data_IF_501443953217
#
_entry.id   IF_501443953217
#
_cell.length_a   1.000
_cell.length_b   1.000
_cell.length_c   1.000
_cell.angle_alpha   90.00
_cell.angle_beta   90.00
_cell.angle_gamma   90.00
#
_symmetry.space_group_name_H-M   'P 1'
#
loop_
_entity.id
_entity.type
_entity.pdbx_description
1 polymer ?
#
# COMPACT_ATOMS: atom_id res chain seq x y z
N UNK A 1 -35.61 10.84 4.87
CA UNK A 1 -34.11 10.94 5.35
C UNK A 1 -34.64 12.50 6.51
N UNK A 2 -33.55 12.34 7.53
CA UNK A 2 -33.66 12.57 8.71
C UNK A 2 -32.26 14.17 8.38
N UNK A 3 -32.35 15.00 9.26
CA UNK A 3 -31.87 16.43 8.84
C UNK A 3 -30.54 15.77 8.97
N UNK A 4 -29.84 15.28 9.92
CA UNK A 4 -28.51 14.89 9.82
C UNK A 4 -27.81 13.79 8.74
N UNK A 5 -28.83 13.34 7.88
CA UNK A 5 -28.49 12.93 6.56
C UNK A 5 -28.26 13.57 5.77
N UNK A 6 -29.20 14.99 5.80
CA UNK A 6 -29.03 15.52 5.05
C UNK A 6 -27.51 16.06 4.67
N UNK A 7 -26.77 16.55 5.96
CA UNK A 7 -25.49 17.07 5.90
C UNK A 7 -24.16 16.48 5.72
N UNK A 8 -24.44 14.95 5.07
CA UNK A 8 -23.96 14.05 4.58
C UNK A 8 -23.88 14.23 2.84
N UNK A 9 -24.94 15.27 2.69
CA UNK A 9 -24.45 15.57 1.15
C UNK A 9 -23.87 16.69 0.65
N UNK A 10 -23.87 17.02 1.71
CA UNK A 10 -22.88 18.46 1.68
C UNK A 10 -21.29 18.14 0.84
N UNK A 11 -20.75 18.28 -0.02
CA UNK A 11 -19.31 17.97 -0.56
C UNK A 11 -18.98 19.60 -0.53
N UNK A 12 -17.35 19.39 -0.60
CA UNK A 12 -16.58 20.67 -0.48
C UNK A 12 -16.44 21.00 -2.71
N UNK A 13 -16.29 22.18 -2.62
CA UNK A 13 -16.27 22.22 -4.18
C UNK A 13 -15.48 21.70 -4.51
N UNK A 14 -15.45 21.47 -6.05
CA UNK A 14 -14.33 20.67 -6.70
C UNK A 14 -13.99 19.16 -6.39
N UNK A 15 -15.18 18.76 -4.82
CA UNK A 15 -14.62 17.04 -5.01
C UNK A 15 -15.64 16.73 -6.02
N UNK A 16 -15.20 15.41 -6.00
CA UNK A 16 -15.68 14.40 -6.64
C UNK A 16 -16.00 13.14 -6.08
N UNK A 17 -17.85 12.91 -6.17
CA UNK A 17 -18.73 12.38 -5.05
C UNK A 17 -18.24 10.83 -5.61
N UNK A 18 -17.73 9.73 -4.80
CA UNK A 18 -17.54 8.30 -4.97
C UNK A 18 -18.83 7.65 -4.65
N UNK A 19 -19.65 6.60 -5.47
CA UNK A 19 -20.83 6.34 -4.91
C UNK A 19 -20.92 5.12 -3.67
N UNK A 20 -21.51 5.54 -2.65
CA UNK A 20 -21.39 3.99 -2.07
C UNK A 20 -22.51 3.21 -2.18
N UNK A 21 -22.54 2.07 -2.57
CA UNK A 21 -23.51 1.21 -2.67
C UNK A 21 -24.23 0.33 -1.61
N UNK A 22 -23.34 -0.07 -0.41
CA UNK A 22 -23.28 -0.31 0.87
C UNK A 22 -23.82 0.32 1.97
N UNK A 23 -23.98 1.62 2.18
CA UNK A 23 -23.54 2.91 2.91
C UNK A 23 -24.41 3.91 2.46
N UNK A 24 -24.84 5.11 3.44
CA UNK A 24 -25.29 6.18 2.94
C UNK A 24 -23.96 7.59 2.97
N UNK A 25 -23.14 7.36 3.32
CA UNK A 25 -21.82 8.11 3.97
C UNK A 25 -21.29 8.22 1.98
N UNK A 26 -21.30 9.04 1.36
CA UNK A 26 -20.55 9.29 0.13
C UNK A 26 -19.05 9.27 0.50
N UNK A 27 -18.24 8.42 -0.54
CA UNK A 27 -16.75 9.03 -0.66
C UNK A 27 -16.61 10.25 -1.58
N UNK A 28 -15.30 10.32 -1.59
CA UNK A 28 -14.83 11.74 -2.10
C UNK A 28 -13.31 11.94 -2.42
N UNK A 29 -13.15 12.10 -3.66
CA UNK A 29 -12.13 12.87 -4.09
C UNK A 29 -11.50 14.23 -4.53
N UNK A 30 -10.69 14.96 -3.69
CA UNK A 30 -10.30 16.31 -3.83
C UNK A 30 -9.09 16.32 -4.67
N UNK A 31 -8.92 17.31 -5.24
CA UNK A 31 -7.43 17.76 -5.92
C UNK A 31 -7.43 19.00 -5.86
N UNK A 32 -5.75 19.39 -5.33
CA UNK A 32 -5.16 20.24 -5.67
C UNK A 32 -4.26 20.40 -6.33
N UNK A 33 -4.30 21.28 -7.75
CA UNK A 33 -3.82 21.50 -8.90
C UNK A 33 -2.48 22.01 -8.73
N UNK A 34 -2.41 22.85 -7.55
CA UNK A 34 -1.40 23.95 -7.17
C UNK A 34 -0.51 23.21 -6.95
N UNK A 35 -0.77 22.37 -5.80
CA UNK A 35 -0.08 21.06 -5.04
C UNK A 35 0.23 20.00 -5.16
N UNK A 36 -0.01 19.99 -6.55
CA UNK A 36 -0.25 18.48 -6.99
C UNK A 36 -0.38 17.07 -6.60
N UNK A 37 -1.54 17.44 -5.32
CA UNK A 37 -1.63 16.96 -4.37
C UNK A 37 -3.24 15.89 -4.95
N UNK A 38 -4.09 14.86 -4.12
CA UNK A 38 -4.97 14.15 -4.18
C UNK A 38 -5.70 13.68 -2.81
N UNK A 39 -6.11 14.46 -2.59
CA UNK A 39 -6.90 13.27 -1.36
C UNK A 39 -8.28 12.86 -1.87
N UNK A 40 -8.12 11.68 -0.68
CA UNK A 40 -9.25 10.30 -1.33
C UNK A 40 -9.54 10.00 0.39
N UNK A 41 -10.89 10.35 0.17
CA UNK A 41 -11.58 10.26 1.70
C UNK A 41 -12.57 9.12 1.45
N UNK A 42 -12.57 8.43 2.45
CA UNK A 42 -13.56 6.76 2.33
C UNK A 42 -14.22 6.79 3.20
N UNK A 43 -15.47 5.74 3.78
CA UNK A 43 -16.00 4.98 4.72
C UNK A 43 -15.37 4.62 5.43
N UNK A 44 -15.34 4.34 6.75
CA UNK A 44 -15.06 3.40 7.78
C UNK A 44 -15.24 2.30 7.68
N UNK A 45 -16.64 1.71 7.55
CA UNK A 45 -16.37 0.09 7.55
C UNK A 45 -15.80 -0.30 5.92
N UNK A 46 -15.14 -1.86 6.06
CA UNK A 46 -14.43 -1.94 4.93
C UNK A 46 -15.43 -2.33 4.00
N UNK A 47 -16.94 -2.93 4.35
CA UNK A 47 -17.53 -3.63 3.13
C UNK A 47 -17.97 -2.21 2.63
N UNK A 48 -18.28 -1.07 2.45
CA UNK A 48 -18.48 -0.10 2.24
C UNK A 48 -17.01 0.65 1.16
N UNK A 49 -15.72 0.46 2.12
CA UNK A 49 -14.63 1.27 2.00
C UNK A 49 -13.92 0.25 0.67
N UNK A 50 -14.03 -0.85 0.37
CA UNK A 50 -13.16 -1.66 -0.31
C UNK A 50 -13.66 -1.62 -2.01
N UNK A 51 -15.47 -2.22 -1.82
CA UNK A 51 -15.90 -1.94 -2.62
C UNK A 51 -15.62 -0.58 -3.61
N UNK A 52 -15.96 0.51 -2.57
CA UNK A 52 -15.98 1.99 -3.41
C UNK A 52 -13.90 1.91 -3.69
N UNK A 53 -13.08 1.48 -3.19
CA UNK A 53 -11.81 1.63 -3.32
C UNK A 53 -11.22 1.18 -4.67
N UNK A 54 -11.73 -0.31 -4.63
CA UNK A 54 -11.68 -1.40 -5.63
C UNK A 54 -12.49 -0.34 -7.16
N UNK A 55 -13.61 0.22 -6.89
CA UNK A 55 -14.41 0.29 -8.31
C UNK A 55 -13.67 1.45 -8.92
N UNK A 56 -13.58 2.26 -8.12
CA UNK A 56 -13.96 3.69 -8.04
C UNK A 56 -12.44 4.59 -7.97
N UNK A 57 -11.74 4.63 -6.58
CA UNK A 57 -10.14 4.91 -6.13
C UNK A 57 -9.48 4.15 -7.26
N UNK A 58 -8.89 3.24 -7.61
CA UNK A 58 -7.95 2.29 -8.53
C UNK A 58 -8.40 2.84 -9.67
N UNK A 59 -9.19 2.84 -10.85
CA UNK A 59 -9.18 3.25 -11.60
C UNK A 59 -8.96 4.73 -12.23
N UNK A 60 -9.34 5.59 -11.45
CA UNK A 60 -9.01 6.99 -10.81
C UNK A 60 -7.52 7.30 -10.74
N UNK A 61 -7.03 6.63 -10.01
CA UNK A 61 -5.60 6.44 -9.79
C UNK A 61 -4.41 6.17 -10.69
N UNK A 62 -5.25 4.81 -11.89
CA UNK A 62 -4.66 4.43 -12.78
C UNK A 62 -4.66 5.55 -13.95
N UNK A 63 -5.47 6.22 -14.31
CA UNK A 63 -5.39 7.45 -15.19
C UNK A 63 -4.32 8.63 -14.78
N UNK A 64 -4.53 8.76 -13.78
CA UNK A 64 -3.35 9.75 -13.28
C UNK A 64 -1.72 9.18 -12.88
N UNK A 65 -1.87 7.98 -13.00
CA UNK A 65 -0.26 7.29 -13.02
C UNK A 65 0.08 6.78 -14.14
N UNK A 66 1.22 6.36 -14.17
CA UNK A 66 2.03 5.79 -15.73
C UNK A 66 2.89 4.70 -14.61
N UNK A 67 2.51 4.44 -13.31
CA UNK A 67 3.78 3.67 -12.69
C UNK A 67 3.04 2.38 -11.69
N UNK A 68 3.95 1.52 -11.51
CA UNK A 68 3.34 0.55 -10.94
C UNK A 68 3.87 0.30 -9.69
N UNK A 69 2.70 -0.27 -8.25
CA UNK A 69 3.46 -0.27 -7.34
C UNK A 69 3.39 -2.00 -7.14
N UNK A 70 4.55 -2.23 -6.79
CA UNK A 70 5.05 -3.91 -6.88
C UNK A 70 5.33 -4.11 -5.13
N UNK A 71 5.02 -5.15 -4.49
CA UNK A 71 5.16 -5.36 -2.74
C UNK A 71 5.64 -6.53 -2.64
N UNK A 72 7.14 -6.88 -2.15
CA UNK A 72 7.02 -8.34 -1.99
C UNK A 72 7.97 -7.55 -0.76
N UNK A 73 6.66 -9.47 0.25
CA UNK A 73 7.02 -10.10 1.48
C UNK A 73 7.94 -10.64 1.88
N UNK A 74 9.43 -10.19 2.51
CA UNK A 74 10.35 -11.56 2.82
C UNK A 74 9.81 -12.01 4.39
N UNK A 75 9.77 -13.54 4.16
CA UNK A 75 9.62 -14.27 5.35
C UNK A 75 11.11 -14.36 5.84
N UNK A 76 10.79 -14.02 7.16
CA UNK A 76 12.59 -14.54 8.58
C UNK A 76 11.54 -14.87 9.26
N UNK A 77 12.08 -16.60 10.03
CA UNK A 77 11.63 -16.61 11.34
C UNK A 77 12.87 -16.92 11.92
N UNK A 78 12.82 -17.20 13.25
CA UNK A 78 13.59 -17.42 14.78
C UNK A 78 14.24 -16.01 14.83
N UNK A 79 13.86 -14.77 14.16
CA UNK A 79 14.78 -13.12 14.93
C UNK A 79 13.60 -12.79 15.28
N UNK A 80 13.81 -11.92 16.15
CA UNK A 80 12.73 -10.76 16.98
C UNK A 80 12.73 -9.24 15.70
N UNK A 81 11.71 -8.84 15.32
CA UNK A 81 11.21 -7.37 14.94
C UNK A 81 12.57 -6.58 14.93
N UNK A 82 12.75 -6.33 16.39
CA UNK A 82 13.73 -5.25 17.02
C UNK A 82 15.12 -5.50 16.21
N UNK A 83 15.67 -7.00 16.06
CA UNK A 83 16.83 -7.36 15.41
C UNK A 83 17.12 -7.37 14.14
N UNK A 84 15.73 -7.45 13.29
CA UNK A 84 15.59 -7.37 12.23
C UNK A 84 15.59 -5.93 11.52
N UNK A 85 14.66 -5.13 12.09
CA UNK A 85 15.52 -3.66 12.20
C UNK A 85 16.81 -2.97 12.35
N UNK A 86 16.95 -3.34 13.23
CA UNK A 86 18.64 -2.81 13.32
C UNK A 86 19.60 -3.11 12.12
N UNK A 87 19.50 -4.58 11.69
CA UNK A 87 20.43 -5.21 10.60
C UNK A 87 19.77 -4.17 9.44
N UNK A 88 18.63 -3.63 9.23
CA UNK A 88 18.25 -3.39 7.74
C UNK A 88 18.40 -1.59 8.11
N UNK A 89 18.62 -1.50 9.21
CA UNK A 89 18.23 0.54 9.41
C UNK A 89 18.90 1.30 8.82
N UNK A 90 20.24 1.13 8.18
CA UNK A 90 21.20 1.84 7.25
C UNK A 90 20.70 1.79 5.69
N UNK A 91 20.19 0.34 5.06
CA UNK A 91 19.60 0.64 4.16
C UNK A 91 17.99 0.92 3.72
N UNK A 92 17.39 0.64 4.96
CA UNK A 92 16.42 1.77 5.20
C UNK A 92 16.14 3.16 5.46
N UNK A 93 16.77 3.39 5.71
CA UNK A 93 17.72 5.08 5.36
C UNK A 93 17.80 5.40 4.14
N UNK A 94 18.65 4.66 3.61
CA UNK A 94 19.52 5.03 2.36
C UNK A 94 18.21 5.05 1.44
N UNK A 95 17.45 3.98 1.37
CA UNK A 95 16.70 3.47 0.51
C UNK A 95 15.61 4.57 0.08
N UNK A 96 15.42 4.91 -0.67
CA UNK A 96 13.93 5.90 -1.51
C UNK A 96 13.09 5.09 -1.87
N UNK A 97 13.05 4.24 -3.11
CA UNK A 97 12.91 3.26 -3.95
C UNK A 97 14.04 2.27 -4.53
N UNK A 98 13.51 0.61 -4.18
CA UNK A 98 12.43 0.42 -3.28
C UNK A 98 12.36 1.05 -2.19
N UNK A 99 11.32 1.41 -1.30
CA UNK A 99 11.50 1.19 0.48
C UNK A 99 11.36 -0.32 0.77
N UNK A 100 11.91 -0.23 2.42
CA UNK A 100 11.51 -1.32 2.92
C UNK A 100 11.50 -1.26 4.24
N UNK A 101 10.23 -2.09 5.32
CA UNK A 101 9.86 -1.98 6.36
C UNK A 101 9.80 -3.35 7.05
N UNK A 102 10.59 -3.35 7.96
CA UNK A 102 9.86 -4.28 9.07
C UNK A 102 8.61 -4.28 9.43
N UNK A 103 8.22 -5.71 9.65
CA UNK A 103 6.85 -5.82 10.45
C UNK A 103 6.74 -7.10 10.76
N UNK A 104 5.96 -7.13 12.52
CA UNK A 104 6.04 -8.90 12.91
C UNK A 104 4.43 -8.69 12.91
N UNK A 105 4.23 -10.75 12.00
CA UNK A 105 3.01 -10.86 11.83
C UNK A 105 3.19 -12.20 12.79
N UNK A 106 2.18 -12.24 13.86
CA UNK A 106 2.30 -13.82 14.67
C UNK A 106 3.55 -14.71 15.21
N UNK A 107 4.12 -13.67 15.68
CA UNK A 107 5.76 -14.53 15.81
C UNK A 107 6.60 -14.20 14.95
N UNK A 108 6.27 -13.96 13.77
CA UNK A 108 7.65 -14.39 12.98
C UNK A 108 7.78 -12.72 12.03
N UNK A 109 9.04 -12.25 12.54
CA UNK A 109 9.66 -11.24 11.38
C UNK A 109 9.48 -11.11 9.85
N UNK A 110 9.42 -10.17 9.14
CA UNK A 110 9.30 -10.12 7.72
C UNK A 110 9.66 -8.87 7.39
N UNK A 111 10.19 -8.59 5.89
CA UNK A 111 10.30 -7.44 5.52
C UNK A 111 9.41 -7.08 4.52
N UNK A 112 8.72 -5.87 4.53
CA UNK A 112 8.13 -5.54 3.32
C UNK A 112 8.94 -4.81 2.34
N UNK A 113 9.03 -4.84 1.09
CA UNK A 113 9.67 -3.89 -0.16
C UNK A 113 8.50 -3.66 -1.10
N UNK A 114 8.41 -2.15 -1.40
CA UNK A 114 7.46 -1.51 -2.30
C UNK A 114 8.36 -0.64 -3.10
N UNK A 115 8.23 -1.22 -4.56
CA UNK A 115 8.63 -0.42 -5.81
C UNK A 115 8.02 0.29 -6.46
N UNK A 116 8.03 1.36 -6.99
CA UNK A 116 7.71 2.04 -8.41
C UNK A 116 8.23 1.93 -9.56
N UNK A 117 7.56 1.26 -10.60
CA UNK A 117 8.36 1.16 -11.38
C UNK A 117 6.86 1.23 -12.67
N UNK A 118 7.26 1.81 -13.98
CA UNK A 118 6.87 1.74 -15.29
C UNK A 118 6.21 0.61 -15.91
N UNK A 119 6.93 -0.01 -15.21
CA UNK A 119 6.12 -2.02 -15.67
C UNK A 119 6.37 -2.90 -14.65
N UNK A 120 5.74 -3.62 -14.23
CA UNK A 120 5.98 -4.71 -12.58
C UNK A 120 7.22 -5.68 -13.33
N UNK A 121 7.51 -5.69 -14.74
CA UNK A 121 8.83 -6.73 -14.68
C UNK A 121 10.15 -5.29 -14.68
N UNK A 122 9.82 -4.20 -14.39
CA UNK A 122 10.94 -3.11 -14.15
C UNK A 122 10.95 -3.54 -12.36
N UNK A 123 10.04 -3.68 -11.74
CA UNK A 123 9.83 -3.69 -10.65
C UNK A 123 10.14 -4.76 -9.75
N UNK A 124 9.88 -5.71 -10.59
CA UNK A 124 10.33 -6.95 -10.05
C UNK A 124 12.10 -6.77 -9.57
N UNK A 125 12.56 -6.86 -11.31
CA UNK A 125 14.22 -6.76 -11.08
C UNK A 125 14.85 -5.91 -10.33
N UNK A 126 14.16 -4.52 -9.99
CA UNK A 126 14.71 -3.27 -9.03
C UNK A 126 14.53 -4.04 -7.67
N UNK A 127 13.11 -4.98 -7.02
CA UNK A 127 13.73 -5.52 -6.06
C UNK A 127 14.76 -6.80 -5.42
N UNK A 128 14.74 -7.62 -7.09
CA UNK A 128 15.94 -8.88 -6.64
C UNK A 128 17.21 -7.93 -5.86
N UNK A 129 17.80 -7.05 -6.02
CA UNK A 129 19.32 -6.84 -5.18
C UNK A 129 18.70 -6.90 -3.66
N UNK A 130 17.18 -5.99 -3.49
CA UNK A 130 17.33 -6.34 -2.09
C UNK A 130 16.82 -7.13 -1.81
N UNK A 131 16.02 -8.45 -2.20
CA UNK A 131 15.48 -9.64 -1.66
C UNK A 131 17.19 -10.27 -1.42
N UNK A 132 18.16 -10.21 -2.72
CA UNK A 132 19.21 -10.80 -2.17
C UNK A 132 19.74 -10.35 -1.06
N UNK A 133 20.25 -8.72 -0.64
CA UNK A 133 20.76 -8.17 0.16
C UNK A 133 20.02 -8.68 1.65
N UNK A 134 18.94 -9.04 1.42
CA UNK A 134 18.07 -9.84 2.62
C UNK A 134 18.55 -10.97 3.15
N UNK A 135 18.44 -11.97 2.02
CA UNK A 135 18.99 -13.08 1.79
C UNK A 135 20.17 -13.14 2.64
N UNK A 136 21.08 -12.42 1.68
CA UNK A 136 22.85 -12.40 2.76
C UNK A 136 23.08 -12.04 4.54
N UNK A 137 22.06 -11.18 4.38
CA UNK A 137 22.04 -10.95 5.98
C UNK A 137 21.43 -12.02 6.45
N UNK A 138 20.37 -12.44 6.64
CA UNK A 138 19.44 -13.56 7.53
C UNK A 138 19.92 -15.00 7.21
N UNK A 139 20.40 -15.43 5.99
CA UNK A 139 20.87 -16.46 6.02
C UNK A 139 19.60 -17.44 5.80
N UNK A 140 19.55 -18.63 6.65
CA UNK A 140 18.71 -19.68 6.73
C UNK A 140 17.08 -19.50 7.46
N UNK A 141 17.46 -18.29 8.05
CA UNK A 141 16.32 -17.65 8.71
C UNK A 141 15.17 -17.18 7.76
N UNK A 142 15.58 -16.74 6.25
CA UNK A 142 14.67 -16.44 5.81
C UNK A 142 14.09 -17.61 4.66
N UNK A 143 12.70 -18.15 5.26
CA UNK A 143 12.44 -19.30 4.85
C UNK A 143 11.33 -18.85 3.27
N UNK A 144 10.93 -17.68 3.05
CA UNK A 144 10.82 -17.52 1.60
C UNK A 144 10.27 -16.10 1.44
N UNK A 145 9.86 -15.70 0.07
CA UNK A 145 9.20 -14.41 -0.36
C UNK A 145 8.23 -14.83 -0.67
N UNK A 146 6.88 -14.04 -0.36
CA UNK A 146 5.42 -13.83 -0.81
C UNK A 146 4.95 -15.03 -0.77
N UNK A 147 5.16 -16.03 0.30
CA UNK A 147 4.53 -17.55 0.65
C UNK A 147 3.51 -16.60 1.64
N UNK A 148 2.21 -17.39 0.85
CA UNK A 148 0.84 -17.18 1.82
C UNK A 148 0.12 -15.65 1.38
N UNK A 149 0.38 -15.23 0.41
CA UNK A 149 0.28 -13.79 -0.29
C UNK A 149 -0.64 -14.19 -1.74
N UNK A 150 -1.95 -14.56 -0.80
CA UNK A 150 -2.61 -14.63 -1.95
C UNK A 150 -2.71 -13.07 -2.83
N UNK A 151 -2.10 -13.08 -3.60
CA UNK A 151 -1.80 -11.90 -4.77
C UNK A 151 -3.22 -11.13 -4.95
N UNK A 152 -2.80 -10.19 -3.94
CA UNK A 152 -4.14 -9.05 -4.07
C UNK A 152 -3.51 -8.13 -5.26
N UNK A 153 -4.44 -8.77 -6.46
CA UNK A 153 -4.24 -7.73 -7.67
C UNK A 153 -4.53 -6.29 -7.57
N UNK A 154 -3.79 -5.57 -6.87
CA UNK A 154 -4.22 -3.76 -7.34
C UNK A 154 -4.17 -3.11 -8.67
#
# INVERSE_FOLDING_TARGET
>A
MTENNRKQAYLPVGAVPLQNQNGTAPGLILEDEREHRTAVLLPGPPREMEPMFSNQVVPYLKEKTHSTLVSHSIHIFGLGESYVESCLHDFMEESRNPTLAPYAKEGRGAAAGDRLGRSREEADRMMEPVIERVKELFGDNVYGVDIGSSRRRW
#
